data_IF_300901664889
#
_entry.id   IF_300901664889
#
_cell.length_a   1.000
_cell.length_b   1.000
_cell.length_c   1.000
_cell.angle_alpha   90.00
_cell.angle_beta   90.00
_cell.angle_gamma   90.00
#
_symmetry.space_group_name_H-M   'P 1'
#
loop_
_entity.id
_entity.type
_entity.pdbx_description
1 polymer ?
#
# COMPACT_ATOMS: atom_id res chain seq x y z
N UNK A 1 -10.58 15.72 -56.96
CA UNK A 1 -9.83 17.34 -57.34
C UNK A 1 -8.78 17.43 -56.37
N UNK A 2 -7.60 18.39 -57.03
CA UNK A 2 -6.52 18.52 -56.52
C UNK A 2 -6.86 19.81 -55.85
N UNK A 3 -6.03 19.89 -54.84
CA UNK A 3 -5.25 20.81 -55.00
C UNK A 3 -4.22 20.90 -53.48
N UNK A 4 -2.95 21.24 -53.97
CA UNK A 4 -1.58 21.79 -52.83
C UNK A 4 -1.42 22.65 -52.73
N UNK A 5 -0.76 23.63 -52.37
CA UNK A 5 -0.18 24.25 -51.88
C UNK A 5 0.38 24.45 -50.92
N UNK A 6 1.98 24.15 -50.36
CA UNK A 6 3.30 24.83 -50.59
C UNK A 6 3.64 26.03 -49.73
N UNK A 7 4.61 25.88 -48.73
CA UNK A 7 6.10 25.79 -48.32
C UNK A 7 6.10 27.75 -48.02
N UNK A 8 7.03 27.93 -46.76
CA UNK A 8 7.25 29.47 -46.63
C UNK A 8 8.46 29.63 -45.74
N UNK A 9 10.16 28.74 -45.79
CA UNK A 9 10.75 29.09 -44.81
C UNK A 9 11.45 30.44 -44.99
N UNK A 10 11.79 30.51 -43.77
CA UNK A 10 12.71 31.95 -43.47
C UNK A 10 13.93 31.50 -42.57
N UNK A 11 14.92 31.25 -42.52
CA UNK A 11 16.95 31.07 -42.31
C UNK A 11 17.49 32.41 -42.27
N UNK A 12 17.63 33.02 -40.90
CA UNK A 12 18.48 34.05 -41.02
C UNK A 12 19.41 33.76 -40.51
N UNK A 13 20.21 34.03 -40.78
CA UNK A 13 22.07 33.53 -40.26
C UNK A 13 22.90 34.90 -39.43
N UNK A 14 23.81 34.12 -38.21
CA UNK A 14 25.29 35.12 -38.21
C UNK A 14 25.21 36.67 -37.41
N UNK A 15 26.08 36.51 -36.65
CA UNK A 15 26.33 37.55 -35.89
C UNK A 15 27.40 36.92 -34.86
N UNK A 16 28.90 36.67 -34.88
CA UNK A 16 29.73 36.35 -33.87
C UNK A 16 30.66 37.56 -33.55
N UNK A 17 30.81 38.12 -32.43
CA UNK A 17 32.00 39.28 -32.28
C UNK A 17 32.60 39.15 -30.61
N UNK A 18 33.82 38.63 -30.75
CA UNK A 18 34.51 38.60 -29.46
C UNK A 18 35.83 39.89 -30.23
N UNK A 19 37.01 40.33 -29.54
CA UNK A 19 37.45 40.03 -28.02
C UNK A 19 37.62 41.72 -27.88
N UNK A 20 38.21 41.50 -26.61
CA UNK A 20 39.70 41.84 -26.03
C UNK A 20 39.93 42.29 -24.97
N UNK A 21 40.92 41.63 -24.11
CA UNK A 21 41.79 41.71 -22.96
C UNK A 21 41.68 43.12 -22.67
N UNK A 22 42.13 42.89 -21.31
CA UNK A 22 42.92 43.86 -20.73
C UNK A 22 43.15 43.73 -19.60
N UNK A 23 44.28 43.48 -18.40
CA UNK A 23 44.57 42.88 -17.77
C UNK A 23 45.21 44.33 -16.52
N UNK A 24 45.02 44.08 -15.20
CA UNK A 24 45.40 45.12 -13.86
C UNK A 24 45.53 44.68 -12.80
N UNK A 25 46.09 44.25 -11.56
CA UNK A 25 46.38 44.37 -10.58
C UNK A 25 45.94 43.31 -9.59
N UNK A 26 46.84 42.73 -8.81
CA UNK A 26 46.69 41.95 -7.31
C UNK A 26 46.26 43.08 -6.36
N UNK A 27 45.29 42.51 -5.62
CA UNK A 27 45.60 42.81 -3.89
C UNK A 27 44.72 41.77 -3.03
N UNK A 28 45.55 41.21 -2.42
CA UNK A 28 45.03 40.26 -1.62
C UNK A 28 44.10 40.67 -0.59
N UNK A 29 43.08 40.14 -0.10
CA UNK A 29 42.32 39.57 0.74
C UNK A 29 42.14 38.45 1.53
N UNK A 30 42.21 38.04 2.51
CA UNK A 30 42.21 36.93 3.57
C UNK A 30 40.57 36.06 2.97
N UNK A 31 40.09 35.29 2.49
CA UNK A 31 39.12 34.51 2.66
C UNK A 31 38.91 33.69 3.86
N UNK A 32 38.17 34.18 4.41
CA UNK A 32 37.71 33.19 5.77
C UNK A 32 37.45 31.91 5.44
N UNK A 33 38.31 30.89 5.89
CA UNK A 33 37.34 29.20 5.85
C UNK A 33 36.17 29.40 6.36
N UNK A 34 34.86 29.25 5.43
CA UNK A 34 33.78 28.93 5.69
C UNK A 34 34.09 27.70 5.77
N UNK A 35 33.86 26.53 6.83
CA UNK A 35 34.16 25.59 7.11
C UNK A 35 32.68 24.76 7.65
N UNK A 36 31.77 24.90 6.72
CA UNK A 36 29.82 24.52 7.11
C UNK A 36 30.39 23.41 5.91
N UNK A 37 30.60 21.92 6.97
CA UNK A 37 30.31 21.00 6.97
C UNK A 37 29.27 20.45 6.86
N UNK A 38 28.32 21.17 6.51
CA UNK A 38 26.54 20.55 6.93
C UNK A 38 26.75 19.46 6.15
N UNK A 39 27.25 18.10 7.12
CA UNK A 39 26.86 16.99 7.09
C UNK A 39 25.64 16.67 6.25
N UNK A 40 24.96 16.30 5.29
CA UNK A 40 24.06 15.85 4.73
C UNK A 40 23.22 14.85 5.73
N UNK A 41 22.25 15.23 6.59
CA UNK A 41 21.51 14.33 7.41
C UNK A 41 20.93 13.41 7.25
N UNK A 42 20.74 13.60 5.29
CA UNK A 42 20.37 12.15 4.71
C UNK A 42 20.55 11.34 5.02
N UNK A 43 19.76 10.12 5.97
CA UNK A 43 20.19 8.43 6.38
C UNK A 43 20.59 8.07 5.05
N UNK A 44 21.44 7.55 4.82
CA UNK A 44 22.38 6.12 3.84
C UNK A 44 21.04 5.42 3.37
N UNK A 45 20.24 5.19 2.02
CA UNK A 45 19.42 4.25 1.75
C UNK A 45 19.59 3.20 2.16
N UNK A 46 18.68 2.18 2.62
CA UNK A 46 18.20 0.84 2.86
C UNK A 46 19.30 -0.18 1.87
N UNK A 47 19.63 -1.18 2.52
CA UNK A 47 20.16 -1.65 1.43
C UNK A 47 19.20 -3.10 1.17
N UNK A 48 18.98 -3.96 0.40
CA UNK A 48 17.80 -4.66 -0.20
C UNK A 48 18.67 -6.30 -0.15
N UNK A 49 18.38 -7.07 0.59
CA UNK A 49 18.99 -8.68 0.24
C UNK A 49 17.35 -9.22 -0.42
N UNK A 50 18.05 -10.00 -1.02
CA UNK A 50 16.64 -10.97 -1.94
C UNK A 50 16.23 -12.16 -0.97
N UNK A 51 15.26 -12.70 -0.15
CA UNK A 51 15.11 -13.79 0.41
C UNK A 51 14.40 -14.55 -0.37
N UNK A 52 13.37 -14.49 -1.15
CA UNK A 52 12.72 -15.24 -1.95
C UNK A 52 12.35 -14.64 -3.69
N UNK A 53 12.48 -15.35 -4.75
CA UNK A 53 11.96 -14.81 -5.61
C UNK A 53 11.40 -15.53 -6.75
N UNK A 54 10.80 -15.10 -7.66
CA UNK A 54 9.71 -16.00 -8.50
C UNK A 54 8.61 -16.00 -7.98
N UNK A 55 7.71 -14.74 -6.86
CA UNK A 55 6.75 -14.84 -6.47
C UNK A 55 5.31 -14.75 -7.68
N UNK A 56 4.30 -14.80 -7.49
CA UNK A 56 3.41 -14.66 -8.63
C UNK A 56 2.42 -13.65 -8.43
N UNK A 57 2.41 -11.98 -8.51
CA UNK A 57 1.45 -11.17 -8.35
C UNK A 57 1.25 -11.59 -6.72
N UNK A 58 2.23 -10.87 -5.99
CA UNK A 58 2.04 -11.44 -4.55
C UNK A 58 1.36 -10.10 -4.17
N UNK A 59 0.68 -10.13 -2.70
CA UNK A 59 -0.43 -8.84 -2.63
C UNK A 59 -0.10 -8.65 -0.91
N UNK A 60 -0.02 -9.65 0.11
CA UNK A 60 0.18 -9.14 1.68
C UNK A 60 1.04 -10.47 1.68
N UNK A 61 2.01 -9.94 2.98
CA UNK A 61 3.29 -10.27 3.85
C UNK A 61 2.97 -10.94 5.46
N UNK A 62 2.69 -11.75 5.76
CA UNK A 62 3.22 -11.83 6.82
C UNK A 62 4.09 -12.77 7.50
N UNK A 63 4.89 -12.77 8.89
CA UNK A 63 5.36 -13.34 9.53
C UNK A 63 5.47 -14.24 10.88
N UNK A 64 5.73 -15.54 10.42
CA UNK A 64 5.88 -16.42 11.87
C UNK A 64 6.87 -17.39 11.94
N UNK A 65 7.50 -17.04 13.06
CA UNK A 65 8.63 -17.54 13.54
C UNK A 65 10.13 -18.27 12.63
N UNK A 66 10.04 -16.91 11.99
CA UNK A 66 11.51 -16.89 10.83
C UNK A 66 10.93 -17.13 9.32
N UNK A 67 9.77 -17.62 9.66
CA UNK A 67 8.93 -18.09 7.75
C UNK A 67 8.20 -16.91 7.71
N UNK A 68 7.96 -17.11 6.08
CA UNK A 68 7.26 -15.65 5.27
C UNK A 68 5.69 -16.75 4.92
N UNK A 69 4.53 -15.83 5.04
CA UNK A 69 3.30 -16.37 4.49
C UNK A 69 2.62 -15.20 3.51
N UNK A 70 3.02 -15.96 2.35
CA UNK A 70 2.81 -14.56 1.16
C UNK A 70 1.49 -14.60 0.15
N UNK A 71 0.30 -14.15 0.19
CA UNK A 71 -0.60 -14.42 -0.53
C UNK A 71 -0.22 -13.92 -1.94
N UNK A 72 -1.20 -14.44 -2.96
CA UNK A 72 -0.49 -14.49 -4.09
C UNK A 72 -2.26 -14.65 -5.10
N UNK A 73 -2.29 -13.29 -5.84
CA UNK A 73 -3.77 -12.44 -5.93
C UNK A 73 -4.35 -13.97 -6.70
N UNK A 74 -3.64 -14.71 -7.43
CA UNK A 74 -4.36 -16.06 -8.16
C UNK A 74 -4.66 -17.38 -7.14
N UNK A 75 -4.77 -16.78 -6.30
CA UNK A 75 -5.28 -17.66 -4.90
C UNK A 75 -4.96 -18.97 -4.07
N UNK A 76 -3.27 -18.65 -4.45
CA UNK A 76 -2.15 -19.17 -3.58
C UNK A 76 -1.57 -18.87 -2.50
N UNK A 77 -0.82 -19.47 -1.75
CA UNK A 77 -0.12 -18.78 0.07
C UNK A 77 0.73 -19.78 -0.32
N UNK A 78 2.08 -18.48 -0.40
CA UNK A 78 3.03 -19.22 -0.42
C UNK A 78 4.11 -19.00 0.44
N UNK A 79 4.46 -19.99 1.34
CA UNK A 79 5.23 -20.65 2.56
C UNK A 79 6.36 -20.08 2.24
N UNK A 80 7.52 -19.06 2.50
CA UNK A 80 9.14 -18.90 2.80
C UNK A 80 9.46 -19.45 3.73
N UNK A 81 10.76 -19.91 3.78
CA UNK A 81 10.88 -20.95 5.18
C UNK A 81 12.12 -20.28 5.27
N UNK A 82 12.66 -20.30 6.65
CA UNK A 82 14.07 -19.29 6.74
C UNK A 82 15.16 -19.79 6.34
N UNK A 83 14.94 -20.64 5.68
CA UNK A 83 16.46 -20.31 4.37
C UNK A 83 15.96 -20.31 3.09
N UNK A 84 14.91 -19.37 2.92
CA UNK A 84 14.30 -18.43 1.45
C UNK A 84 13.45 -19.65 0.34
N UNK A 85 13.52 -21.07 1.05
CA UNK A 85 13.05 -21.91 0.24
C UNK A 85 11.54 -21.96 0.13
N UNK A 86 10.64 -22.00 -1.08
CA UNK A 86 9.42 -21.49 -1.56
C UNK A 86 8.54 -22.82 -1.55
N UNK A 87 7.33 -22.85 -1.02
CA UNK A 87 6.59 -24.21 -1.07
C UNK A 87 5.14 -23.29 -1.52
N UNK A 88 4.43 -23.71 -2.56
CA UNK A 88 3.12 -23.00 -3.01
C UNK A 88 2.05 -23.62 -2.22
N UNK A 89 0.89 -23.52 -1.39
CA UNK A 89 0.31 -24.13 -0.58
C UNK A 89 -1.09 -23.75 -1.25
N UNK A 90 -1.90 -24.95 -1.30
CA UNK A 90 -3.35 -25.02 -1.98
C UNK A 90 -4.22 -24.09 -0.97
N UNK A 91 -4.98 -23.57 -1.17
CA UNK A 91 -6.11 -23.03 -0.84
C UNK A 91 -7.38 -23.44 -0.53
N UNK A 92 -8.34 -24.15 -0.27
CA UNK A 92 -9.38 -24.70 -0.28
C UNK A 92 -10.33 -23.74 0.38
N UNK A 93 -11.18 -23.13 -0.43
CA UNK A 93 -11.87 -22.18 -0.25
C UNK A 93 -13.59 -22.87 -0.97
N UNK A 94 -14.78 -22.34 0.00
CA UNK A 94 -16.41 -22.55 -0.79
C UNK A 94 -16.63 -21.67 -1.90
N UNK A 95 -16.50 -20.70 -1.68
CA UNK A 95 -16.46 -19.68 -3.03
C UNK A 95 -14.65 -19.56 -3.31
N UNK A 96 -14.60 -19.57 -4.84
CA UNK A 96 -13.56 -19.85 -5.41
C UNK A 96 -12.67 -18.20 -5.62
N UNK A 97 -11.52 -18.18 -5.76
CA UNK A 97 -11.45 -16.77 -5.49
C UNK A 97 -11.17 -16.18 -7.08
N UNK A 98 -12.27 -15.20 -7.46
CA UNK A 98 -11.86 -14.73 -8.68
C UNK A 98 -10.91 -13.71 -8.66
N UNK A 99 -9.40 -14.00 -9.74
CA UNK A 99 -8.86 -12.73 -10.00
C UNK A 99 -8.94 -11.82 -11.24
N UNK A 100 -9.77 -11.28 -10.72
CA UNK A 100 -10.42 -10.04 -12.10
C UNK A 100 -9.66 -8.44 -12.10
N UNK A 101 -9.13 -8.18 -12.53
CA UNK A 101 -8.84 -7.04 -12.56
C UNK A 101 -7.64 -6.56 -11.07
N UNK A 102 -7.97 -5.98 -10.28
CA UNK A 102 -7.50 -5.68 -9.21
C UNK A 102 -7.88 -6.80 -8.35
N UNK A 103 -8.62 -7.17 -8.40
CA UNK A 103 -9.63 -8.56 -7.52
C UNK A 103 -8.52 -9.46 -7.39
N UNK A 104 -8.92 -10.53 -6.51
CA UNK A 104 -8.83 -11.88 -6.31
C UNK A 104 -8.30 -12.30 -4.86
N UNK A 105 -7.21 -13.04 -4.73
CA UNK A 105 -6.69 -13.35 -3.26
C UNK A 105 -5.91 -11.90 -2.39
N UNK A 106 -6.40 -11.58 -1.60
CA UNK A 106 -5.73 -9.91 -0.98
C UNK A 106 -5.20 -10.44 0.12
N UNK A 107 -5.93 -9.91 1.13
CA UNK A 107 -5.62 -9.69 2.53
C UNK A 107 -5.61 -11.12 2.87
N UNK A 108 -4.30 -11.16 4.37
CA UNK A 108 -3.76 -12.34 4.90
C UNK A 108 -3.38 -11.68 6.42
N UNK A 109 -4.21 -12.51 7.38
CA UNK A 109 -3.62 -12.51 8.88
C UNK A 109 -3.74 -13.61 9.35
N UNK A 110 -2.58 -13.95 10.07
CA UNK A 110 -2.11 -14.95 10.88
C UNK A 110 -3.01 -14.62 12.47
N UNK A 111 -4.03 -15.47 13.04
CA UNK A 111 -4.02 -15.52 14.37
C UNK A 111 -2.91 -15.23 15.17
N UNK A 112 -3.37 -14.80 16.28
CA UNK A 112 -1.84 -14.47 17.33
C UNK A 112 -1.73 -15.88 17.78
N UNK A 113 -2.36 -16.66 18.01
CA UNK A 113 -2.32 -18.50 18.27
C UNK A 113 -2.21 -19.33 17.41
N UNK A 114 -1.33 -18.65 16.21
CA UNK A 114 -0.92 -19.73 15.01
C UNK A 114 0.00 -20.49 15.13
N UNK A 115 0.80 -20.51 16.31
CA UNK A 115 1.46 -21.42 16.34
C UNK A 115 1.01 -23.40 16.62
N UNK A 116 -0.30 -22.71 17.62
CA UNK A 116 -1.17 -23.52 18.31
C UNK A 116 -2.69 -24.18 17.14
N UNK A 117 -3.25 -22.99 16.79
CA UNK A 117 -4.56 -22.97 16.33
C UNK A 117 -4.32 -23.12 14.58
N UNK A 118 -3.40 -22.99 14.02
CA UNK A 118 -2.94 -22.96 12.72
C UNK A 118 -3.98 -22.14 12.00
N UNK A 119 -5.18 -21.19 12.90
CA UNK A 119 -5.77 -20.39 12.19
C UNK A 119 -5.11 -19.44 11.47
N UNK A 120 -5.98 -18.22 10.33
CA UNK A 120 -5.33 -17.28 9.86
C UNK A 120 -6.87 -17.01 9.09
N UNK A 121 -7.21 -15.64 8.66
CA UNK A 121 -8.13 -15.11 8.10
C UNK A 121 -7.70 -14.68 6.52
N UNK A 122 -8.63 -14.37 5.90
CA UNK A 122 -8.39 -14.76 4.21
C UNK A 122 -9.49 -13.44 3.31
N UNK A 123 -9.16 -12.52 3.16
CA UNK A 123 -9.90 -11.25 2.17
C UNK A 123 -9.79 -11.90 0.69
N UNK A 124 -11.00 -12.26 -0.11
CA UNK A 124 -10.75 -12.45 -1.20
C UNK A 124 -11.87 -12.29 -1.92
N UNK A 125 -11.52 -11.94 -3.70
CA UNK A 125 -13.25 -11.89 -4.52
C UNK A 125 -13.43 -12.74 -4.77
N UNK A 126 -14.35 -13.28 -5.30
CA UNK A 126 -15.60 -13.88 -5.70
C UNK A 126 -16.49 -13.64 -6.64
N UNK A 127 -16.70 -14.57 -7.23
CA UNK A 127 -18.29 -14.20 -7.98
C UNK A 127 -19.61 -14.18 -7.50
N UNK A 128 -20.64 -13.52 -7.03
CA UNK A 128 -22.12 -13.75 -6.96
C UNK A 128 -22.87 -12.98 -8.02
N UNK A 129 -23.68 -13.85 -8.44
CA UNK A 129 -24.95 -13.98 -8.85
C UNK A 129 -23.99 -12.81 -10.17
N UNK A 130 -23.12 -13.49 -11.03
CA UNK A 130 -22.49 -12.97 -12.12
C UNK A 130 -21.63 -11.24 -12.05
N UNK A 131 -21.55 -10.90 -10.92
CA UNK A 131 -21.02 -9.82 -10.41
C UNK A 131 -19.73 -10.24 -9.16
N UNK A 132 -18.58 -9.09 -9.33
CA UNK A 132 -17.63 -9.54 -8.03
C UNK A 132 -18.10 -8.78 -6.86
N UNK A 133 -17.92 -9.98 -5.93
CA UNK A 133 -17.75 -9.69 -4.29
C UNK A 133 -16.43 -9.30 -3.52
N UNK A 134 -16.58 -8.89 -2.49
CA UNK A 134 -15.52 -9.65 -1.66
C UNK A 134 -15.86 -9.94 -0.71
N UNK A 135 -15.25 -11.32 0.04
CA UNK A 135 -15.42 -11.82 1.30
C UNK A 135 -14.49 -12.18 2.59
N UNK A 136 -14.89 -12.51 3.69
CA UNK A 136 -13.59 -12.45 4.41
C UNK A 136 -13.95 -13.99 5.29
N UNK A 137 -13.37 -14.71 4.99
CA UNK A 137 -13.34 -16.04 6.01
C UNK A 137 -12.22 -16.56 6.74
N UNK A 138 -12.58 -17.07 7.87
CA UNK A 138 -11.65 -18.30 8.41
C UNK A 138 -10.91 -19.04 7.79
N UNK A 139 -9.28 -19.22 7.83
CA UNK A 139 -9.31 -20.48 7.20
C UNK A 139 -7.61 -21.43 8.53
N UNK A 140 -7.26 -22.54 8.56
CA UNK A 140 -6.48 -23.39 9.57
C UNK A 140 -6.00 -24.23 8.41
N UNK A 141 -4.71 -24.04 8.33
CA UNK A 141 -3.44 -24.68 7.57
C UNK A 141 -3.66 -26.65 8.16
N UNK A 142 -3.68 -27.35 7.02
CA UNK A 142 -3.63 -28.65 7.68
C UNK A 142 -2.72 -29.56 6.64
N UNK A 143 -2.03 -30.43 7.04
CA UNK A 143 -1.56 -30.90 6.06
C UNK A 143 -1.08 -30.37 5.26
N UNK A 144 -0.55 -28.85 4.89
CA UNK A 144 -0.18 -28.04 4.02
C UNK A 144 -1.11 -27.65 3.00
N UNK A 145 -2.14 -27.93 3.15
CA UNK A 145 -3.37 -26.88 2.63
C UNK A 145 -3.91 -26.42 3.54
N UNK A 146 -4.89 -24.92 3.36
CA UNK A 146 -5.76 -23.90 3.80
C UNK A 146 -6.84 -24.46 3.68
N UNK A 147 -7.67 -24.68 4.68
CA UNK A 147 -9.21 -25.15 4.21
C UNK A 147 -9.89 -24.10 5.06
N UNK A 148 -11.32 -23.83 4.32
CA UNK A 148 -12.15 -22.74 4.92
C UNK A 148 -12.71 -23.53 6.27
N UNK A 149 -13.02 -22.22 7.03
CA UNK A 149 -13.47 -22.79 8.32
C UNK A 149 -15.28 -22.11 8.51
N UNK A 150 -15.22 -20.91 8.49
CA UNK A 150 -16.08 -19.83 8.63
C UNK A 150 -16.32 -19.07 7.97
N UNK A 151 -17.45 -18.11 7.36
CA UNK A 151 -17.14 -17.06 6.61
C UNK A 151 -17.65 -15.67 7.79
N UNK A 152 -16.61 -14.95 8.35
CA UNK A 152 -16.69 -13.92 8.92
C UNK A 152 -17.67 -12.26 7.79
N UNK A 153 -17.75 -12.35 7.09
CA UNK A 153 -18.36 -11.04 6.25
C UNK A 153 -18.46 -11.64 4.69
N UNK A 154 -19.61 -11.15 4.77
CA UNK A 154 -19.86 -11.83 3.03
C UNK A 154 -20.16 -10.57 2.19
N UNK A 155 -20.51 -10.58 0.87
CA UNK A 155 -21.09 -9.71 0.13
C UNK A 155 -20.65 -8.43 0.16
N UNK A 156 -19.49 -8.03 0.56
CA UNK A 156 -18.74 -6.77 0.84
C UNK A 156 -18.61 -6.39 -1.13
N UNK A 157 -18.87 -5.10 -1.69
CA UNK A 157 -18.84 -4.74 -2.74
C UNK A 157 -17.82 -4.62 -3.43
N UNK A 158 -17.58 -5.45 -4.24
CA UNK A 158 -16.14 -5.77 -5.41
C UNK A 158 -16.40 -4.97 -6.61
N UNK A 159 -15.29 -5.21 -7.13
CA UNK A 159 -15.23 -4.85 -8.51
C UNK A 159 -14.06 -5.01 -9.69
N UNK A 160 -13.44 -4.77 -11.00
CA UNK A 160 -12.66 -5.11 -11.40
C UNK A 160 -11.48 -4.03 -10.64
N UNK A 161 -11.47 -3.11 -10.03
CA UNK A 161 -10.78 -1.71 -9.52
C UNK A 161 -11.52 -1.79 -8.03
N UNK A 162 -10.54 -1.28 -7.09
CA UNK A 162 -10.94 -0.54 -5.93
C UNK A 162 -11.39 -1.37 -5.02
N UNK A 163 -10.77 -2.58 -4.52
CA UNK A 163 -11.20 -3.54 -3.87
C UNK A 163 -11.15 -3.19 -2.63
N UNK A 164 -10.00 -2.60 -1.98
CA UNK A 164 -9.25 -2.98 -0.86
C UNK A 164 -8.69 -3.47 -0.52
N UNK A 165 -9.17 -4.61 0.58
CA UNK A 165 -8.29 -5.94 0.53
C UNK A 165 -7.40 -6.07 1.49
N UNK A 166 -7.04 -5.07 2.53
CA UNK A 166 -6.09 -5.44 3.48
C UNK A 166 -6.95 -5.30 4.88
N UNK A 167 -6.30 -6.50 5.07
CA UNK A 167 -6.53 -7.03 6.28
C UNK A 167 -5.19 -7.00 7.77
N UNK A 168 -5.54 -6.93 9.09
CA UNK A 168 -5.15 -6.52 9.93
C UNK A 168 -5.84 -6.88 11.21
N UNK A 169 -5.27 -7.21 11.99
CA UNK A 169 -5.42 -7.28 13.65
C UNK A 169 -5.03 -6.41 14.59
N UNK A 170 -6.25 -5.67 15.00
CA UNK A 170 -5.52 -4.09 15.69
C UNK A 170 -5.35 -4.45 17.40
N UNK A 171 -4.86 -3.64 17.54
CA UNK A 171 -4.51 -3.61 19.30
C UNK A 171 -5.15 -4.04 19.99
N UNK A 172 -6.67 -3.83 19.55
CA UNK A 172 -8.37 -4.23 20.89
C UNK A 172 -8.18 -5.42 20.34
N UNK A 173 -7.71 -6.48 19.70
CA UNK A 173 -8.01 -7.80 19.11
C UNK A 173 -9.09 -7.90 18.68
N UNK A 174 -9.31 -6.92 17.84
CA UNK A 174 -10.57 -6.85 16.52
C UNK A 174 -9.69 -6.56 15.20
N UNK A 175 -10.64 -7.75 14.63
CA UNK A 175 -9.92 -7.37 12.82
C UNK A 175 -10.67 -6.17 12.10
N UNK A 176 -9.76 -5.73 11.91
CA UNK A 176 -10.05 -4.53 10.34
C UNK A 176 -9.49 -5.04 8.90
N UNK A 177 -10.46 -4.73 8.46
CA UNK A 177 -10.67 -4.88 6.95
C UNK A 177 -10.36 -3.07 6.40
N UNK A 178 -10.17 -2.88 4.74
CA UNK A 178 -10.34 -2.03 3.99
C UNK A 178 -11.28 -2.82 3.20
N UNK A 179 -12.38 -1.65 2.81
CA UNK A 179 -13.19 -2.31 1.49
C UNK A 179 -12.97 -1.41 0.34
N UNK A 180 -12.82 -0.70 -0.66
CA UNK A 180 -12.93 0.15 -1.50
C UNK A 180 -14.00 -0.03 -1.96
N UNK A 181 -14.30 1.70 -2.82
CA UNK A 181 -15.62 1.63 -3.64
C UNK A 181 -16.57 1.38 -4.53
N UNK A 182 -15.35 0.09 -4.94
CA UNK A 182 -15.73 -1.07 -6.02
C UNK A 182 -15.88 -0.44 -7.58
N UNK A 183 -15.52 0.97 -7.60
CA UNK A 183 -16.20 1.98 -8.96
C UNK A 183 -16.84 2.28 -8.46
N UNK A 184 -17.92 2.30 -7.79
CA UNK A 184 -19.21 3.52 -7.42
C UNK A 184 -18.99 4.12 -6.28
N UNK A 185 -18.13 5.31 -7.00
CA UNK A 185 -17.74 6.50 -5.70
C UNK A 185 -19.16 6.81 -5.07
N UNK A 186 -20.23 6.75 -5.50
CA UNK A 186 -21.79 7.49 -4.64
C UNK A 186 -21.57 6.76 -3.09
N UNK A 187 -21.18 5.18 -3.36
CA UNK A 187 -20.81 4.14 -2.09
C UNK A 187 -20.30 4.49 -0.95
N UNK A 188 -19.47 5.12 -1.74
CA UNK A 188 -18.35 5.60 0.25
C UNK A 188 -19.22 6.20 0.89
N UNK A 189 -19.94 7.18 0.39
CA UNK A 189 -20.86 8.18 1.40
C UNK A 189 -22.40 7.17 1.87
N UNK A 190 -22.33 6.23 1.18
CA UNK A 190 -23.70 5.18 2.23
C UNK A 190 -23.19 4.90 3.11
N UNK A 191 -23.64 4.55 4.06
CA UNK A 191 -23.26 4.51 5.48
C UNK A 191 -24.29 2.61 5.79
N UNK A 192 -25.19 2.49 5.10
CA UNK A 192 -25.93 0.63 4.53
C UNK A 192 -25.11 0.33 3.91
N UNK A 193 -24.15 0.44 3.25
CA UNK A 193 -22.67 -0.25 2.20
C UNK A 193 -21.59 -0.54 2.64
N UNK A 194 -20.75 -1.88 2.98
CA UNK A 194 -19.65 -2.01 3.47
C UNK A 194 -18.39 -1.28 1.71
N UNK A 195 -18.99 -0.65 1.36
CA UNK A 195 -18.02 -0.32 0.07
C UNK A 195 -17.49 1.16 0.70
N UNK A 196 -16.21 1.92 0.16
CA UNK A 196 -15.54 2.91 0.54
C UNK A 196 -15.63 3.16 1.92
N UNK A 197 -15.04 1.64 2.71
CA UNK A 197 -15.56 1.77 4.64
C UNK A 197 -13.59 1.03 4.76
N UNK A 198 -13.56 1.52 6.16
CA UNK A 198 -12.67 0.43 6.91
C UNK A 198 -13.60 -0.11 7.44
N UNK A 199 -13.72 -1.60 7.84
CA UNK A 199 -14.70 -2.25 8.72
C UNK A 199 -13.80 -2.76 10.18
N UNK A 200 -14.94 -2.97 10.94
CA UNK A 200 -14.23 -3.59 12.23
C UNK A 200 -14.80 -4.84 12.69
N UNK A 201 -14.50 -5.43 13.04
CA UNK A 201 -15.25 -7.04 13.43
C UNK A 201 -14.40 -7.72 14.74
N UNK A 202 -15.37 -8.66 15.36
CA UNK A 202 -14.50 -9.47 16.04
C UNK A 202 -13.96 -10.75 15.36
N UNK A 203 -12.98 -11.51 16.06
CA UNK A 203 -12.11 -12.57 15.16
C UNK A 203 -13.25 -13.51 14.61
N UNK A 204 -14.15 -13.56 15.45
CA UNK A 204 -15.13 -14.43 14.54
C UNK A 204 -16.19 -14.03 13.48
N UNK A 205 -16.30 -12.84 13.35
CA UNK A 205 -17.12 -12.37 12.31
C UNK A 205 -18.38 -11.42 13.07
N UNK A 206 -18.33 -11.10 14.27
CA UNK A 206 -19.16 -10.47 14.68
C UNK A 206 -19.29 -8.80 15.06
N UNK A 207 -20.00 -8.12 14.59
CA UNK A 207 -20.08 -6.52 15.21
C UNK A 207 -19.83 -6.70 16.18
N UNK A 208 -18.54 -5.79 16.97
CA UNK A 208 -18.24 -5.17 18.04
C UNK A 208 -19.35 -4.12 18.70
N UNK A 209 -19.71 -4.18 19.89
CA UNK A 209 -20.80 -3.27 20.59
C UNK A 209 -20.42 -2.32 20.64
N UNK A 210 -19.07 -1.77 20.78
CA UNK A 210 -18.13 -0.30 20.90
C UNK A 210 -17.80 0.06 18.91
N UNK A 211 -18.39 -0.54 18.24
CA UNK A 211 -18.47 0.29 16.62
C UNK A 211 -19.26 1.78 16.90
N UNK A 212 -18.70 2.62 16.00
CA UNK A 212 -19.64 4.03 15.89
C UNK A 212 -20.38 3.92 15.54
N UNK A 213 -20.92 2.69 14.79
CA UNK A 213 -22.45 2.51 14.08
C UNK A 213 -23.08 1.49 14.80
N UNK A 214 -24.15 1.47 15.45
CA UNK A 214 -24.94 0.80 15.98
C UNK A 214 -25.17 -0.53 14.87
N UNK A 215 -24.33 -1.80 14.94
CA UNK A 215 -25.18 -2.63 13.92
C UNK A 215 -24.71 -3.01 12.80
N UNK A 216 -23.43 -2.24 12.62
CA UNK A 216 -22.61 -2.07 11.57
C UNK A 216 -20.90 -2.19 11.67
N UNK A 217 -20.61 -2.95 10.41
CA UNK A 217 -19.32 -3.35 10.31
C UNK A 217 -18.11 -1.96 10.42
N UNK A 218 -18.89 -0.99 10.10
CA UNK A 218 -18.48 0.46 9.55
C UNK A 218 -17.69 1.25 10.83
N UNK A 219 -16.14 1.08 10.34
CA UNK A 219 -15.12 1.75 11.10
C UNK A 219 -15.24 3.45 11.09
N UNK A 220 -15.02 3.69 9.88
CA UNK A 220 -14.81 4.74 9.09
C UNK A 220 -15.20 4.77 7.54
N UNK A 221 -16.03 5.41 7.16
CA UNK A 221 -16.37 5.46 5.35
C UNK A 221 -15.79 7.13 4.76
N UNK A 222 -16.46 7.06 3.90
CA UNK A 222 -15.50 8.25 2.79
C UNK A 222 -14.51 7.94 1.96
N UNK A 223 -14.41 6.62 1.76
CA UNK A 223 -13.37 6.12 1.31
C UNK A 223 -13.10 5.85 -0.34
N UNK A 224 -12.18 5.93 -0.86
CA UNK A 224 -11.72 5.51 -2.18
C UNK A 224 -11.46 4.45 -2.10
N UNK A 225 -10.08 3.70 -2.22
CA UNK A 225 -9.31 2.73 -2.18
C UNK A 225 -8.34 2.68 -1.49
N UNK A 226 -9.01 2.14 0.14
CA UNK A 226 -7.48 2.00 1.04
C UNK A 226 -6.88 1.04 1.14
N UNK A 227 -5.79 0.69 0.99
CA UNK A 227 -4.61 -0.63 0.63
C UNK A 227 -3.93 -0.55 1.82
N UNK A 228 -3.50 -0.23 2.85
CA UNK A 228 -2.66 -0.26 3.90
C UNK A 228 -3.60 0.43 4.93
N UNK A 229 -3.05 -0.52 6.05
CA UNK A 229 -3.60 -0.21 7.90
C UNK A 229 -2.66 -0.42 8.81
N UNK A 230 -2.21 0.74 9.32
CA UNK A 230 -1.37 -0.01 10.84
C UNK A 230 -1.32 0.78 11.60
N UNK A 231 -1.12 0.82 13.24
CA UNK A 231 -1.21 1.38 14.32
C UNK A 231 0.10 1.68 14.36
N UNK A 232 -0.13 3.08 15.20
CA UNK A 232 1.17 3.79 15.44
C UNK A 232 1.70 2.88 17.44
N UNK A 233 2.48 3.01 18.11
CA UNK A 233 2.48 2.52 19.51
C UNK A 233 1.35 3.15 20.84
N UNK A 234 0.59 4.40 20.22
CA UNK A 234 -0.38 4.77 21.00
C UNK A 234 -1.12 3.96 20.74
N UNK A 235 -1.52 3.42 19.54
CA UNK A 235 -2.41 2.70 19.10
C UNK A 235 -3.51 3.94 18.41
N UNK A 236 -3.32 4.95 17.87
CA UNK A 236 -3.45 5.26 16.74
C UNK A 236 -3.48 5.08 15.66
N UNK A 237 -5.01 4.66 14.70
CA UNK A 237 -4.77 3.92 13.35
C UNK A 237 -4.64 5.29 12.11
N UNK A 238 -3.66 4.43 11.10
CA UNK A 238 -3.27 5.47 9.56
C UNK A 238 -3.73 4.22 8.63
N UNK A 239 -3.77 4.87 7.70
CA UNK A 239 -4.64 4.09 6.65
C UNK A 239 -3.48 4.95 5.66
N UNK A 240 -3.34 3.99 4.38
CA UNK A 240 -2.81 4.81 2.87
C UNK A 240 -3.91 4.74 1.50
N UNK A 241 -4.33 5.51 0.89
CA UNK A 241 -5.37 5.41 0.08
C UNK A 241 -4.89 5.78 -1.26
N UNK A 242 -5.10 5.41 -2.60
CA UNK A 242 -5.14 5.67 -3.74
C UNK A 242 -6.16 6.87 -4.01
N UNK A 243 -5.61 8.00 -4.46
CA UNK A 243 -6.50 8.93 -5.27
C UNK A 243 -6.84 8.54 -6.48
N UNK A 244 -7.71 9.60 -7.30
CA UNK A 244 -8.17 9.38 -8.84
C UNK A 244 -7.54 9.48 -9.70
N UNK A 245 -6.91 10.69 -9.82
CA UNK A 245 -6.14 10.36 -10.70
C UNK A 245 -4.79 11.13 -9.86
N UNK A 246 -4.43 10.98 -9.16
CA UNK A 246 -3.39 11.63 -8.10
C UNK A 246 -4.24 12.26 -6.57
N UNK A 247 -3.27 12.77 -5.77
CA UNK A 247 -3.76 13.02 -4.59
C UNK A 247 -4.21 11.53 -3.76
N UNK A 248 -3.22 11.12 -3.85
CA UNK A 248 -3.12 9.58 -2.87
C UNK A 248 -3.11 10.18 -1.35
N UNK A 249 -3.46 9.05 -0.67
CA UNK A 249 -3.55 10.33 0.75
C UNK A 249 -3.02 8.87 1.89
N UNK A 250 -2.47 9.82 3.26
CA UNK A 250 -1.89 9.10 4.21
C UNK A 250 -2.87 9.74 4.90
N UNK A 251 -3.85 8.84 5.87
CA UNK A 251 -4.93 9.08 6.82
C UNK A 251 -4.78 8.56 8.08
N UNK A 252 -4.71 9.68 9.16
CA UNK A 252 -5.34 8.94 10.51
C UNK A 252 -6.72 8.56 10.93
N UNK A 253 -7.09 7.56 11.03
CA UNK A 253 -8.13 6.85 11.05
C UNK A 253 -9.01 7.07 12.82
N UNK A 254 -9.90 8.10 12.64
CA UNK A 254 -11.27 8.36 13.98
C UNK A 254 -12.50 7.23 13.45
N UNK A 255 -12.78 6.70 14.74
CA UNK A 255 -13.97 5.85 14.73
C UNK A 255 -15.49 6.82 14.28
N UNK A 256 -16.43 6.31 13.28
CA UNK A 256 -17.28 7.02 12.45
C UNK A 256 -17.00 8.50 11.88
N UNK A 257 -15.74 8.51 11.70
CA UNK A 257 -15.47 9.65 11.10
C UNK A 257 -15.66 9.14 9.27
N UNK A 258 -15.63 10.36 8.37
CA UNK A 258 -16.20 10.38 7.22
C UNK A 258 -14.82 10.91 6.25
N UNK A 259 -14.09 10.21 5.56
CA UNK A 259 -13.08 10.78 4.87
C UNK A 259 -13.38 11.83 3.32
N UNK A 260 -14.57 12.03 3.49
CA UNK A 260 -14.86 12.50 2.29
C UNK A 260 -15.05 12.27 0.91
N UNK A 261 -14.40 10.98 0.33
CA UNK A 261 -14.68 10.61 -0.91
C UNK A 261 -15.99 10.71 -1.00
N UNK A 262 -16.64 10.60 -2.71
CA UNK A 262 -15.98 11.59 -3.59
C UNK A 262 -16.24 13.09 -3.36
N UNK A 263 -16.28 13.51 -2.58
CA UNK A 263 -17.12 14.74 -2.67
C UNK A 263 -15.85 15.67 -2.32
N UNK A 264 -14.85 15.49 -1.91
CA UNK A 264 -13.62 15.98 -1.08
C UNK A 264 -12.68 15.35 -1.44
N UNK A 265 -11.52 16.06 -2.07
CA UNK A 265 -9.82 14.95 -2.17
C UNK A 265 -8.32 15.62 -1.85
N UNK A 266 -7.54 15.21 -1.50
CA UNK A 266 -6.01 15.90 -1.19
C UNK A 266 -6.62 17.29 -0.48
N UNK A 267 -6.51 18.50 -0.47
CA UNK A 267 -6.45 19.84 0.09
C UNK A 267 -8.35 20.29 0.09
N UNK A 268 -8.92 19.94 -0.59
CA UNK A 268 -10.31 19.66 -0.20
C UNK A 268 -10.47 19.48 1.02
N UNK A 269 -11.90 20.65 1.21
CA UNK A 269 -12.45 20.66 3.07
C UNK A 269 -13.79 20.62 2.66
N UNK A 270 -14.97 19.96 3.69
CA UNK A 270 -16.18 19.99 3.74
C UNK A 270 -16.09 19.80 5.06
N UNK A 271 -17.66 20.33 5.66
CA UNK A 271 -18.06 20.28 6.51
C UNK A 271 -18.23 19.08 7.32
N UNK A 272 -17.89 17.91 8.43
CA UNK A 272 -17.79 16.95 8.91
C UNK A 272 -16.96 15.96 8.30
N UNK A 273 -16.13 16.30 7.22
CA UNK A 273 -15.38 15.49 6.35
C UNK A 273 -13.90 15.68 7.06
N UNK A 274 -12.66 14.76 7.53
CA UNK A 274 -11.74 14.63 7.56
C UNK A 274 -11.19 15.22 6.33
N UNK A 275 -9.26 16.11 6.30
CA UNK A 275 -8.61 16.17 5.53
C UNK A 275 -7.81 14.99 5.59
N UNK A 276 -6.89 14.47 4.32
CA UNK A 276 -5.63 13.99 4.71
C UNK A 276 -4.79 14.40 5.40
N UNK A 277 -4.12 13.57 6.20
CA UNK A 277 -2.94 14.42 6.98
C UNK A 277 -1.73 14.05 6.07
N UNK A 278 -1.17 13.83 4.73
CA UNK A 278 -0.65 13.48 3.46
C UNK A 278 -1.41 13.47 2.49
N UNK A 279 -1.22 13.97 1.26
CA UNK A 279 -1.59 13.68 0.00
C UNK A 279 -0.25 13.66 -0.84
N UNK A 280 -0.09 13.01 -1.78
CA UNK A 280 0.65 13.65 -3.08
C UNK A 280 0.21 14.53 -3.92
N UNK A 281 -0.31 15.37 -3.80
CA UNK A 281 -0.72 16.59 -4.40
C UNK A 281 -1.14 16.11 -6.41
N UNK A 282 -0.17 16.62 -7.17
CA UNK A 282 -0.44 16.50 -8.58
C UNK A 282 0.29 15.30 -9.16
N UNK A 283 1.34 14.23 -8.28
CA UNK A 283 1.79 12.77 -8.27
C UNK A 283 0.62 12.06 -8.03
N UNK A 284 1.65 10.79 -8.30
CA UNK A 284 0.72 9.59 -7.95
C UNK A 284 1.55 8.56 -7.46
N UNK A 285 1.43 8.09 -5.96
CA UNK A 285 2.52 7.08 -5.21
C UNK A 285 1.65 5.61 -5.58
N UNK A 286 -0.05 5.48 -5.40
CA UNK A 286 -0.54 4.82 -5.74
C UNK A 286 0.14 3.70 -4.16
N UNK A 287 -0.40 4.05 -3.28
CA UNK A 287 0.25 3.78 -1.55
C UNK A 287 -0.34 2.18 -1.78
N UNK A 288 -0.06 1.31 -0.77
CA UNK A 288 -0.32 0.46 -0.84
C UNK A 288 -0.03 -0.11 0.86
N UNK A 289 0.34 -1.78 0.96
CA UNK A 289 0.47 -1.79 2.46
C UNK A 289 1.77 -1.06 3.29
N UNK A 290 1.22 -0.49 4.40
CA UNK A 290 1.92 0.02 5.74
C UNK A 290 2.28 -0.84 6.82
N UNK A 291 3.20 -0.06 7.64
CA UNK A 291 4.10 -0.68 8.87
C UNK A 291 4.67 0.19 9.50
N UNK A 292 4.31 0.16 10.71
CA UNK A 292 5.10 1.21 11.65
C UNK A 292 6.46 0.45 12.34
N UNK A 293 7.22 0.79 11.74
CA UNK A 293 9.11 0.80 12.46
C UNK A 293 8.49 1.36 13.88
N UNK A 294 10.68 1.26 13.84
CA UNK A 294 11.15 1.53 15.02
C UNK A 294 10.87 3.10 15.59
N UNK A 295 10.78 3.75 16.06
CA UNK A 295 10.79 5.31 16.46
C UNK A 295 9.36 6.14 15.99
N UNK A 296 8.36 5.21 15.62
CA UNK A 296 7.09 6.20 15.15
C UNK A 296 7.18 6.01 13.94
N UNK A 297 8.40 5.66 13.14
CA UNK A 297 8.23 5.79 11.41
C UNK A 297 7.46 5.27 11.06
N UNK A 298 6.62 5.63 10.13
CA UNK A 298 5.74 5.35 9.18
C UNK A 298 6.36 5.02 7.91
N UNK A 299 5.86 3.33 7.73
CA UNK A 299 6.26 3.56 6.02
C UNK A 299 5.41 2.88 5.76
N UNK A 300 5.33 3.34 4.22
CA UNK A 300 4.67 3.38 3.46
C UNK A 300 5.12 2.75 1.76
N UNK A 301 4.48 1.43 1.17
CA UNK A 301 4.99 1.19 -0.19
C UNK A 301 4.48 2.25 -1.13
N UNK A 302 5.07 2.14 -2.30
CA UNK A 302 4.22 2.99 -3.72
C UNK A 302 4.27 2.14 -5.05
N UNK A 303 3.13 1.48 -5.32
CA UNK A 303 3.34 0.82 -6.41
C UNK A 303 3.21 1.51 -7.86
N UNK A 304 3.17 2.66 -8.01
CA UNK A 304 2.87 3.58 -9.01
C UNK A 304 4.79 4.54 -8.98
N UNK A 305 4.93 4.37 -7.63
CA UNK A 305 5.70 5.22 -7.38
C UNK A 305 6.99 4.74 -7.10
N UNK A 306 6.70 3.45 -7.37
CA UNK A 306 7.67 2.44 -6.93
C UNK A 306 8.99 3.18 -6.08
N UNK A 307 8.34 2.87 -4.99
CA UNK A 307 9.41 3.41 -3.64
C UNK A 307 8.70 3.12 -2.42
N UNK A 308 9.79 3.08 -1.56
CA UNK A 308 9.26 2.82 -0.16
C UNK A 308 9.37 3.99 0.31
N UNK A 309 8.54 4.58 0.90
CA UNK A 309 8.04 6.35 1.94
C UNK A 309 8.04 6.13 2.95
N UNK A 310 9.21 7.13 3.98
CA UNK A 310 8.96 7.25 5.66
C UNK A 310 8.03 8.26 5.67
N UNK A 311 7.32 7.97 6.39
CA UNK A 311 6.99 9.49 6.95
C UNK A 311 6.84 9.47 8.79
N UNK A 312 7.28 10.73 9.00
CA UNK A 312 7.05 11.26 9.94
C UNK A 312 5.84 12.23 10.25
N UNK A 313 4.94 11.07 11.25
CA UNK A 313 3.18 11.73 10.87
C UNK A 313 3.16 13.40 12.15
N UNK A 314 4.26 13.45 13.20
CA UNK A 314 4.23 14.11 14.57
C UNK A 314 4.86 15.24 13.63
N UNK A 315 6.05 15.19 12.58
CA UNK A 315 6.64 16.79 11.68
C UNK A 315 5.85 16.76 10.80
N UNK A 316 5.28 16.36 10.04
CA UNK A 316 4.42 16.44 9.17
C UNK A 316 5.41 16.00 7.53
N UNK A 317 6.68 15.45 7.55
CA UNK A 317 7.33 15.08 6.65
C UNK A 317 7.80 14.03 6.10
N UNK A 318 7.88 13.74 4.69
CA UNK A 318 8.26 12.51 3.92
C UNK A 318 9.37 12.59 3.39
N UNK A 319 10.02 11.45 3.04
CA UNK A 319 11.27 10.80 2.33
C UNK A 319 11.18 9.87 1.98
N UNK A 320 11.76 9.39 1.00
CA UNK A 320 12.26 8.22 -0.13
C UNK A 320 13.18 7.57 0.19
N UNK A 321 13.20 5.73 1.00
CA UNK A 321 13.90 5.34 2.12
C UNK A 321 14.44 4.33 1.16
N UNK A 322 14.21 3.86 0.40
CA UNK A 322 14.17 2.76 -1.19
C UNK A 322 13.63 2.57 -2.19
N UNK A 323 13.96 2.03 -3.42
CA UNK A 323 13.72 2.45 -4.45
C UNK A 323 14.71 1.42 -5.51
N UNK A 324 13.74 1.40 -6.43
CA UNK A 324 15.08 0.81 -7.77
C UNK A 324 14.45 -1.06 -8.32
N UNK A 325 13.68 -1.73 -7.29
CA UNK A 325 12.81 -3.06 -7.48
C UNK A 325 11.50 -2.56 -8.11
N UNK A 326 11.34 -1.81 -9.04
CA UNK A 326 9.95 -1.51 -9.80
C UNK A 326 8.68 -1.47 -8.26
N UNK A 327 7.37 -1.24 -8.62
CA UNK A 327 6.21 -1.53 -7.64
C UNK A 327 6.37 -2.18 -6.43
N UNK A 328 5.95 -1.03 -5.72
CA UNK A 328 6.30 -2.24 -4.53
C UNK A 328 5.15 -2.37 -3.69
N UNK A 329 4.71 -3.77 -3.28
CA UNK A 329 3.21 -4.13 -2.19
C UNK A 329 2.64 -4.09 -1.44
N UNK A 330 3.56 -4.48 -0.63
CA UNK A 330 3.30 -4.74 0.99
C UNK A 330 4.79 -4.40 2.09
N UNK A 331 4.96 -4.18 2.87
CA UNK A 331 5.80 -4.04 4.06
C UNK A 331 5.40 -4.43 5.46
N UNK A 332 6.27 -5.08 5.98
CA UNK A 332 6.16 -5.78 7.14
C UNK A 332 7.77 -5.26 8.07
N UNK A 333 7.35 -4.69 9.19
CA UNK A 333 8.39 -4.60 9.93
C UNK A 333 8.42 -5.81 11.48
N UNK A 334 9.61 -6.46 11.40
CA UNK A 334 9.83 -7.24 12.23
C UNK A 334 11.54 -7.00 12.83
N UNK A 335 11.53 -6.93 14.09
CA UNK A 335 13.02 -6.93 14.46
C UNK A 335 14.06 -5.92 14.51
N UNK A 336 13.69 -4.95 13.71
CA UNK A 336 14.16 -3.70 13.40
C UNK A 336 14.41 -3.47 11.93
N UNK A 337 14.11 -4.83 11.12
CA UNK A 337 14.50 -4.86 9.48
C UNK A 337 12.73 -4.73 9.10
N UNK A 338 12.85 -4.00 7.96
CA UNK A 338 11.83 -3.94 6.90
C UNK A 338 11.64 -5.23 5.71
N UNK A 339 10.80 -5.71 5.81
CA UNK A 339 10.88 -6.88 4.69
C UNK A 339 9.44 -6.47 3.70
N UNK A 340 9.87 -6.60 2.41
CA UNK A 340 9.08 -5.92 1.33
C UNK A 340 8.86 -6.88 0.03
N UNK A 341 7.53 -6.83 -0.62
CA UNK A 341 7.23 -7.39 -1.57
C UNK A 341 6.90 -6.49 -2.88
N UNK A 342 7.87 -7.02 -3.69
CA UNK A 342 7.61 -6.39 -5.05
C UNK A 342 6.05 -6.87 -5.62
N UNK A 343 5.87 -5.87 -6.69
CA UNK A 343 4.31 -6.59 -7.61
C UNK A 343 4.22 -5.97 -9.32
N UNK A 344 5.70 -6.51 -9.86
CA UNK A 344 6.07 -6.20 -11.19
C UNK A 344 5.29 -7.02 -12.15
N UNK A 345 4.77 -8.52 -11.52
CA UNK A 345 3.98 -9.11 -12.56
C UNK A 345 2.55 -8.86 -12.53
N UNK A 346 2.07 -7.96 -12.06
CA UNK A 346 0.60 -7.77 -12.18
C UNK A 346 0.34 -7.04 -13.38
N UNK A 347 0.79 -7.19 -14.24
CA UNK A 347 0.43 -6.36 -15.56
C UNK A 347 0.82 -5.19 -16.01
N UNK A 348 1.15 -4.24 -14.56
CA UNK A 348 1.03 -2.66 -15.04
C UNK A 348 2.81 -2.67 -14.54
N UNK A 349 3.45 -3.43 -14.14
CA UNK A 349 5.01 -3.35 -13.82
C UNK A 349 6.03 -3.84 -14.98
N UNK A 350 7.01 -3.62 -14.90
CA UNK A 350 8.18 -4.29 -16.14
C UNK A 350 8.98 -5.12 -15.30
N UNK A 351 8.57 -6.81 -15.27
CA UNK A 351 9.27 -7.53 -14.68
C UNK A 351 10.18 -8.23 -15.11
N UNK A 352 11.37 -8.39 -14.35
CA UNK A 352 12.53 -9.26 -14.72
C UNK A 352 12.34 -10.67 -14.78
N UNK A 353 13.21 -11.58 -15.09
CA UNK A 353 13.02 -13.27 -15.06
C UNK A 353 13.12 -13.19 -13.38
N UNK A 354 13.02 -12.89 -12.44
CA UNK A 354 13.13 -12.99 -11.05
C UNK A 354 11.92 -12.42 -9.90
N UNK A 355 11.58 -11.57 -11.09
CA UNK A 355 10.17 -10.95 -10.33
C UNK A 355 8.47 -12.11 -9.96
N UNK A 356 8.01 -11.80 -8.36
CA UNK A 356 8.37 -11.18 -7.73
C UNK A 356 9.26 -11.32 -6.82
N UNK A 357 9.54 -10.06 -5.71
CA UNK A 357 10.68 -10.29 -4.67
C UNK A 357 9.70 -10.83 -3.23
N UNK A 358 10.61 -11.37 -2.58
CA UNK A 358 10.81 -10.80 -0.99
C UNK A 358 12.02 -10.25 -0.72
N UNK A 359 12.15 -9.13 -0.46
CA UNK A 359 13.67 -8.45 0.02
C UNK A 359 13.16 -8.09 1.41
N UNK A 360 14.94 -8.22 2.35
CA UNK A 360 15.06 -8.20 3.05
C UNK A 360 15.95 -6.45 3.09
N UNK A 361 15.10 -5.17 3.78
CA UNK A 361 15.86 -4.08 3.79
C UNK A 361 16.30 -3.96 5.23
N UNK A 362 17.14 -3.36 5.34
CA UNK A 362 18.23 -3.26 6.58
C UNK A 362 19.22 -1.72 6.37
N UNK A 363 18.93 -0.92 7.42
CA UNK A 363 20.34 0.21 7.25
C UNK A 363 21.28 -0.06 6.77
N UNK A 364 21.99 0.17 5.71
CA UNK A 364 23.36 0.33 5.68
C UNK A 364 24.34 0.50 6.33
N UNK A 365 24.86 -0.45 6.74
CA UNK A 365 26.13 -0.63 8.43
C UNK A 365 27.38 0.46 8.12
#
# INVERSE_FOLDING_TARGET
>A
MKKMIAAGGLVVLLGACSPEDNGGEQSGGDEPADGSNTMDDTPPPLSAETIASGLNVPWEVQMHQGSFYITERGGTIVHVNENGEKQRLELELNEPVAASGEGGLLGFQLAPDFAQSRKAWVYHTYEMDQSLSNRIVSVTLENGTWQEQNVLLDGIPGGSIHNGGRLKLGPDDMLYATAGDAGNENAAQNRESNAGSILRMTQDGDVPEDNPFEGSYIYSYGHRNPQGISWNENGDLYSSEHGSNARDEINRIEAGANYGWPEITGDESADDMRTPLFHSGSNTWAPSGTTFGSAGAFYVTGLRGTQLMRFDVDNESMEVVFSGEGRLRDVLHHDGSLYVITNNTDGRGSPDEQDDLLLKLDSSS
#
